data_IF_800382431250
#
_entry.id   IF_800382431250
#
_cell.length_a   1.000
_cell.length_b   1.000
_cell.length_c   1.000
_cell.angle_alpha   90.00
_cell.angle_beta   90.00
_cell.angle_gamma   90.00
#
_symmetry.space_group_name_H-M   'P 1'
#
loop_
_entity.id
_entity.type
_entity.pdbx_description
1 polymer ?
#
# COMPACT_ATOMS: atom_id res chain seq x y z
N UNK A 1 -16.28 -1.42 1.45
CA UNK A 1 -16.19 -2.09 1.98
C UNK A 1 -15.44 -3.42 1.71
N UNK A 2 -14.20 -4.11 1.79
CA UNK A 2 -13.83 -5.56 0.96
C UNK A 2 -14.60 -6.43 1.95
N UNK A 3 -15.12 -7.06 1.29
CA UNK A 3 -15.91 -8.63 2.16
C UNK A 3 -14.50 -9.56 2.73
N UNK A 4 -14.56 -10.09 3.93
CA UNK A 4 -13.58 -10.92 4.32
C UNK A 4 -12.44 -9.80 5.29
N UNK A 5 -13.07 -8.17 5.67
CA UNK A 5 -11.91 -7.72 6.40
C UNK A 5 -12.80 -7.53 7.95
N UNK A 6 -11.76 -7.34 8.86
CA UNK A 6 -12.31 -6.55 10.05
C UNK A 6 -11.40 -5.18 9.82
N UNK A 7 -12.17 -4.17 10.17
CA UNK A 7 -11.68 -2.95 10.03
C UNK A 7 -11.34 -2.00 11.47
N UNK A 8 -10.34 -1.55 11.52
CA UNK A 8 -10.33 -0.39 12.89
C UNK A 8 -10.17 0.93 11.91
N UNK A 9 -11.25 1.61 11.94
CA UNK A 9 -11.72 2.95 11.74
C UNK A 9 -11.49 4.20 12.88
N UNK A 10 -10.26 5.29 13.16
CA UNK A 10 -11.15 6.35 13.67
C UNK A 10 -11.86 7.27 12.43
N UNK A 11 -13.19 7.42 13.32
CA UNK A 11 -13.95 8.87 11.96
C UNK A 11 -13.54 9.82 11.74
N UNK A 12 -12.52 10.22 13.24
CA UNK A 12 -11.75 11.27 13.23
C UNK A 12 -10.92 11.68 12.01
N UNK A 13 -10.08 10.53 11.54
CA UNK A 13 -9.47 10.65 9.97
C UNK A 13 -10.57 10.46 8.93
N UNK A 14 -10.56 11.58 8.07
CA UNK A 14 -11.39 11.84 7.40
C UNK A 14 -10.31 11.48 5.56
N UNK A 15 -8.83 12.01 5.26
CA UNK A 15 -8.67 12.07 4.26
C UNK A 15 -7.27 10.94 4.33
N UNK A 16 -7.95 9.71 3.60
CA UNK A 16 -6.99 8.76 3.30
C UNK A 16 -5.84 8.77 2.35
N UNK A 17 -5.80 10.33 1.44
CA UNK A 17 -4.57 10.76 0.37
C UNK A 17 -3.24 10.83 0.86
N UNK A 18 -2.88 10.99 1.77
CA UNK A 18 -1.60 11.27 2.71
C UNK A 18 -1.20 9.92 3.33
N UNK A 19 -1.28 8.65 2.89
CA UNK A 19 -1.62 7.79 4.06
C UNK A 19 -0.38 6.82 3.12
N UNK A 20 0.47 5.89 3.97
CA UNK A 20 1.54 5.31 4.08
C UNK A 20 0.76 4.08 4.10
N UNK A 21 1.01 3.23 3.34
CA UNK A 21 0.73 1.74 3.76
C UNK A 21 1.44 0.63 4.01
N UNK A 22 1.77 0.07 5.03
CA UNK A 22 2.32 -0.95 5.68
C UNK A 22 1.27 -2.28 5.29
N UNK A 23 1.90 -3.33 4.45
CA UNK A 23 1.28 -4.25 4.50
C UNK A 23 1.87 -5.85 5.03
N UNK A 24 1.28 -6.38 5.68
CA UNK A 24 2.11 -7.40 6.48
C UNK A 24 1.08 -9.05 5.60
N UNK A 25 2.20 -9.62 5.10
CA UNK A 25 2.00 -11.09 4.40
C UNK A 25 1.74 -11.89 5.95
N UNK A 26 0.60 -12.85 5.87
CA UNK A 26 1.05 -13.99 6.41
C UNK A 26 -0.07 -15.24 6.31
N UNK A 27 0.99 -16.17 6.85
CA UNK A 27 0.26 -17.08 5.77
C UNK A 27 -1.08 -18.20 6.97
N UNK A 28 -0.77 -17.94 7.76
CA UNK A 28 -1.95 -18.31 8.72
C UNK A 28 -2.32 -17.52 9.63
N UNK A 29 -3.70 -17.72 9.75
CA UNK A 29 -4.86 -16.77 10.34
C UNK A 29 -4.40 -16.91 11.86
N UNK A 30 -4.09 -17.70 12.60
CA UNK A 30 -3.20 -17.79 13.87
C UNK A 30 -2.35 -17.27 14.00
N UNK A 31 -1.32 -16.95 13.88
CA UNK A 31 -0.39 -15.69 13.66
C UNK A 31 -1.03 -13.93 13.49
N UNK A 32 -2.18 -14.36 12.35
CA UNK A 32 -2.37 -12.90 12.40
C UNK A 32 -2.80 -12.07 13.48
N UNK A 33 -3.77 -12.70 13.79
CA UNK A 33 -3.89 -12.06 15.54
C UNK A 33 -2.73 -11.23 16.25
N UNK A 34 -1.68 -12.22 16.04
CA UNK A 34 -0.27 -11.98 16.78
C UNK A 34 0.21 -10.44 16.07
N UNK A 35 0.50 -10.45 15.34
CA UNK A 35 0.81 -9.44 14.28
C UNK A 35 -0.26 -8.23 14.46
N UNK A 36 -1.33 -8.28 14.30
CA UNK A 36 -2.69 -7.36 14.68
C UNK A 36 -2.66 -6.65 16.16
N UNK A 37 -2.31 -7.42 16.96
CA UNK A 37 -2.12 -7.09 18.33
C UNK A 37 -0.59 -6.24 18.41
N UNK A 38 0.17 -7.02 18.47
CA UNK A 38 1.32 -6.16 18.23
C UNK A 38 1.10 -4.42 17.39
N UNK A 39 1.05 -4.35 16.17
CA UNK A 39 1.00 -3.65 15.45
C UNK A 39 0.02 -2.45 15.03
N UNK A 40 -1.30 -2.58 16.02
CA UNK A 40 -2.08 -1.91 16.28
C UNK A 40 -1.50 -1.41 17.82
N UNK A 41 -0.99 -1.66 18.78
CA UNK A 41 0.17 -0.95 19.76
C UNK A 41 1.21 -0.67 18.99
N UNK A 42 2.13 -0.77 18.52
CA UNK A 42 2.79 0.05 17.80
C UNK A 42 2.30 1.64 17.13
N UNK A 43 1.29 1.13 16.44
CA UNK A 43 0.65 2.23 15.79
C UNK A 43 0.60 3.29 17.20
N UNK A 44 -0.61 2.70 17.68
CA UNK A 44 -1.01 4.15 18.74
C UNK A 44 0.01 4.44 19.48
N UNK A 45 1.29 3.90 19.46
CA UNK A 45 2.43 4.70 20.11
C UNK A 45 3.06 5.28 19.27
N UNK A 46 3.24 5.16 18.28
CA UNK A 46 3.80 5.91 16.89
C UNK A 46 3.07 7.16 16.41
N UNK A 47 1.47 7.26 16.41
CA UNK A 47 0.83 8.00 15.30
C UNK A 47 -0.47 8.42 16.57
N UNK A 48 -0.77 7.90 17.82
CA UNK A 48 -2.42 8.24 18.35
C UNK A 48 -3.11 7.45 17.56
N UNK A 49 -4.48 8.44 18.26
CA UNK A 49 -5.47 7.07 16.93
C UNK A 49 -5.76 7.56 15.56
N UNK A 50 -4.75 8.58 14.72
CA UNK A 50 -4.33 8.46 13.37
C UNK A 50 -3.52 7.44 13.15
N UNK A 51 -4.61 6.40 12.85
CA UNK A 51 -4.15 5.39 11.69
C UNK A 51 -5.51 4.72 11.53
N UNK A 52 -5.83 4.14 10.74
CA UNK A 52 -6.35 2.85 10.15
C UNK A 52 -6.01 1.53 10.02
N UNK A 53 -6.24 0.52 10.53
CA UNK A 53 -6.05 -0.65 10.03
C UNK A 53 -6.94 -1.91 10.01
N UNK A 54 -6.72 -2.61 8.66
CA UNK A 54 -7.59 -3.84 8.69
C UNK A 54 -6.59 -5.13 8.52
N UNK A 55 -8.10 -6.55 8.83
CA UNK A 55 -7.19 -7.60 9.23
C UNK A 55 -8.13 -8.72 8.06
N UNK A 56 -7.90 -9.45 7.63
CA UNK A 56 -8.26 -10.61 7.31
C UNK A 56 -9.20 -11.81 7.97
N UNK A 57 -10.31 -11.93 7.71
CA UNK A 57 -11.02 -12.06 8.76
C UNK A 57 -11.87 -14.03 9.10
N UNK A 58 -11.24 -14.30 8.01
CA UNK A 58 -11.47 -16.06 7.54
C UNK A 58 -10.32 -16.49 7.36
N UNK A 59 -10.30 -17.90 7.75
CA UNK A 59 -8.80 -18.96 7.55
C UNK A 59 -8.84 -18.91 5.89
N UNK A 60 -9.64 -19.27 5.49
CA UNK A 60 -9.80 -19.15 3.66
C UNK A 60 -9.17 -18.17 3.34
N UNK A 61 -8.74 -17.14 3.52
CA UNK A 61 -8.02 -15.75 3.13
C UNK A 61 -7.10 -15.45 3.21
N UNK A 62 -6.27 -16.96 3.76
CA UNK A 62 -4.67 -17.20 4.03
C UNK A 62 -4.16 -17.80 3.03
N UNK A 63 -2.84 -18.61 2.67
CA UNK A 63 -2.30 -17.56 2.81
C UNK A 63 -2.34 -15.87 1.80
N UNK A 64 -2.06 -14.98 2.66
CA UNK A 64 -2.34 -13.62 1.70
C UNK A 64 -1.29 -12.72 2.06
N UNK A 65 -0.78 -11.48 1.11
CA UNK A 65 0.12 -10.64 1.03
C UNK A 65 -0.21 -9.78 1.70
N UNK A 66 -1.76 -8.94 1.56
CA UNK A 66 -2.00 -8.16 2.04
C UNK A 66 -3.23 -8.40 3.73
N UNK A 67 -2.61 -9.35 4.23
CA UNK A 67 -3.52 -10.36 5.46
C UNK A 67 -3.71 -9.18 6.14
N UNK A 68 -3.05 -8.13 6.93
CA UNK A 68 -3.16 -6.72 7.29
C UNK A 68 -1.91 -5.96 6.51
N UNK A 69 -3.08 -4.81 6.75
CA UNK A 69 -2.55 -3.38 6.23
C UNK A 69 -3.37 -2.07 7.34
N UNK A 70 -2.15 -1.40 8.09
CA UNK A 70 -1.58 -0.60 8.52
C UNK A 70 -2.24 0.81 7.52
N UNK A 71 -2.64 1.86 8.14
CA UNK A 71 -2.67 3.06 7.00
C UNK A 71 -2.56 3.88 8.06
N UNK A 72 -1.05 4.37 8.17
CA UNK A 72 -0.51 5.29 8.96
C UNK A 72 -0.59 7.14 8.01
N UNK A 73 -1.17 7.77 9.02
CA UNK A 73 -0.84 9.46 8.20
C UNK A 73 0.37 10.06 8.74
N UNK A 74 0.66 10.91 7.91
CA UNK A 74 1.51 12.32 8.28
C UNK A 74 2.83 11.28 9.07
N UNK A 75 3.74 10.53 8.55
CA UNK A 75 4.95 10.25 8.74
C UNK A 75 5.64 10.06 7.59
N UNK A 76 7.01 10.32 7.55
CA UNK A 76 8.35 9.35 6.70
C UNK A 76 8.12 8.68 6.42
N UNK A 77 9.02 8.42 5.41
CA UNK A 77 9.46 6.70 4.66
C UNK A 77 10.19 5.87 6.17
N UNK A 78 10.99 6.82 6.75
CA UNK A 78 12.02 5.80 7.67
C UNK A 78 11.32 5.93 8.91
N UNK A 79 10.40 6.27 9.59
CA UNK A 79 9.85 6.56 10.79
C UNK A 79 8.21 5.29 10.01
N UNK A 80 8.33 5.17 9.45
CA UNK A 80 7.23 3.77 8.57
C UNK A 80 8.15 2.61 8.38
N UNK A 81 8.93 2.83 7.94
CA UNK A 81 9.77 1.35 7.58
C UNK A 81 10.13 1.01 9.17
N UNK A 82 10.43 2.11 10.16
CA UNK A 82 11.02 1.78 11.21
C UNK A 82 9.40 0.83 11.97
N UNK A 83 8.43 1.39 11.99
CA UNK A 83 7.16 0.56 12.46
C UNK A 83 7.17 -0.62 11.52
N UNK A 84 7.41 -0.33 10.34
CA UNK A 84 6.92 -1.94 9.73
C UNK A 84 7.78 -3.13 10.01
N UNK A 85 9.06 -2.72 10.16
CA UNK A 85 10.36 -3.45 10.88
C UNK A 85 9.53 -4.51 12.75
N UNK A 86 9.07 -3.57 12.90
CA UNK A 86 8.60 -4.25 14.34
C UNK A 86 7.30 -5.10 13.86
N UNK A 87 6.71 -5.83 12.75
CA UNK A 87 5.49 -6.33 12.54
C UNK A 87 6.41 -7.44 11.18
N UNK A 88 7.54 -7.72 11.43
CA UNK A 88 8.40 -8.63 10.83
C UNK A 88 8.29 -10.01 11.79
N UNK A 89 8.45 -11.13 11.02
CA UNK A 89 8.34 -12.48 11.35
C UNK A 89 7.73 -13.54 10.59
N UNK A 90 6.93 -13.21 9.68
CA UNK A 90 6.50 -14.34 8.45
C UNK A 90 7.18 -13.95 7.47
N UNK A 91 7.59 -15.44 6.83
CA UNK A 91 8.41 -15.19 5.77
C UNK A 91 7.32 -15.37 4.21
N UNK A 92 6.35 -14.86 4.51
CA UNK A 92 5.16 -14.80 3.49
C UNK A 92 5.59 -13.65 2.10
N UNK A 93 5.63 -14.05 0.79
CA UNK A 93 5.75 -13.34 0.07
C UNK A 93 5.05 -11.89 -0.25
N UNK A 94 5.47 -10.77 0.29
CA UNK A 94 4.66 -9.33 -0.22
C UNK A 94 4.38 -9.10 -1.35
N UNK A 95 3.98 -8.04 -1.96
CA UNK A 95 3.34 -7.60 -3.15
C UNK A 95 4.95 -7.21 -3.94
N UNK A 96 4.83 -7.63 -5.21
CA UNK A 96 6.17 -6.49 -5.94
C UNK A 96 5.99 -5.05 -6.17
N UNK A 97 4.59 -4.54 -6.22
CA UNK A 97 4.48 -3.32 -6.12
C UNK A 97 4.68 -2.34 -5.04
N UNK A 98 5.13 -3.34 -3.59
CA UNK A 98 5.37 -2.68 -2.73
C UNK A 98 7.14 -2.22 -2.62
N UNK A 99 7.60 -1.49 -1.20
CA UNK A 99 9.27 -1.35 -1.05
C UNK A 99 9.25 -2.39 0.17
N UNK A 100 9.89 -3.66 0.03
CA UNK A 100 9.83 -4.78 1.00
C UNK A 100 11.03 -4.36 2.18
N UNK A 101 10.29 -3.72 3.43
CA UNK A 101 11.62 -3.62 4.29
C UNK A 101 11.73 -4.73 5.45
N UNK A 102 11.19 -5.35 5.66
CA UNK A 102 11.65 -6.80 6.13
C UNK A 102 10.52 -8.25 5.73
N UNK A 103 10.90 -9.23 6.49
CA UNK A 103 10.53 -10.16 5.77
C UNK A 103 9.16 -10.33 6.11
N UNK A 104 8.38 -10.36 5.32
CA UNK A 104 6.71 -10.69 5.36
C UNK A 104 6.12 -9.16 5.43
N UNK A 105 6.97 -8.05 5.24
CA UNK A 105 6.60 -6.52 4.98
C UNK A 105 6.73 -5.71 4.10
N UNK A 106 5.79 -4.99 3.58
CA UNK A 106 6.07 -4.23 2.32
C UNK A 106 5.40 -2.92 2.81
N UNK A 107 5.67 -1.90 2.06
CA UNK A 107 5.24 -0.62 2.12
C UNK A 107 4.98 0.43 1.06
N UNK A 108 4.19 0.90 0.73
CA UNK A 108 3.60 2.01 -0.22
C UNK A 108 2.42 3.00 -0.40
N UNK A 109 2.82 4.01 -0.78
CA UNK A 109 1.79 4.98 -0.53
C UNK A 109 0.43 4.78 -0.99
N UNK A 110 -0.92 5.11 -0.60
CA UNK A 110 -1.71 5.20 -1.05
C UNK A 110 -2.37 5.81 -2.35
N UNK A 111 -3.11 5.51 -3.30
CA UNK A 111 -3.01 6.41 -4.22
C UNK A 111 -3.51 7.56 -4.09
N UNK A 112 -3.77 8.42 -4.96
CA UNK A 112 -4.31 9.73 -4.75
C UNK A 112 -5.72 9.46 -5.20
N UNK A 113 -6.33 9.98 -4.52
CA UNK A 113 -8.01 9.53 -5.35
C UNK A 113 -7.91 10.59 -6.25
N UNK A 114 -7.56 11.58 -6.37
CA UNK A 114 -7.98 12.83 -7.45
C UNK A 114 -7.12 12.48 -8.67
N UNK A 115 -6.19 11.52 -8.39
CA UNK A 115 -5.69 11.06 -10.12
C UNK A 115 -5.93 9.82 -10.62
N UNK A 116 -7.07 9.21 -9.64
CA UNK A 116 -7.61 7.97 -10.51
C UNK A 116 -9.24 8.37 -10.81
N UNK A 117 -9.26 8.63 -11.88
CA UNK A 117 -10.49 8.54 -12.65
C UNK A 117 -11.50 7.99 -12.66
N UNK A 118 -12.20 7.99 -11.61
CA UNK A 118 -13.17 6.68 -11.43
C UNK A 118 -13.25 6.57 -9.97
N UNK A 119 -13.95 5.13 -9.99
CA UNK A 119 -14.64 4.47 -8.57
C UNK A 119 -13.28 4.38 -7.36
N UNK A 120 -12.92 4.29 -5.95
CA UNK A 120 -11.48 3.81 -5.50
C UNK A 120 -11.51 2.53 -5.70
N UNK A 121 -10.23 2.34 -6.20
CA UNK A 121 -9.86 1.02 -6.73
C UNK A 121 -9.05 1.12 -5.39
N UNK A 122 -8.72 -0.50 -5.28
CA UNK A 122 -7.57 -1.03 -4.38
C UNK A 122 -6.42 -0.79 -4.66
N UNK A 123 -4.90 -0.45 -3.95
CA UNK A 123 -3.93 -0.06 -4.36
C UNK A 123 -3.15 -1.13 -5.49
N UNK A 124 -3.24 -2.26 -5.73
CA UNK A 124 -2.98 -3.82 -6.07
C UNK A 124 -3.79 -3.90 -7.54
N UNK A 125 -5.02 -2.94 -7.55
CA UNK A 125 -5.38 -3.34 -8.77
C UNK A 125 -4.53 -1.62 -9.49
N UNK A 126 -4.94 -1.06 -8.92
CA UNK A 126 -4.23 0.66 -9.54
C UNK A 126 -3.30 0.45 -10.28
N UNK A 127 -2.27 -0.26 -8.81
CA UNK A 127 -0.61 -0.76 -9.68
C UNK A 127 -0.82 -1.37 -11.06
N UNK A 128 -1.71 -2.64 -11.30
CA UNK A 128 -2.23 -3.72 -12.14
C UNK A 128 -2.66 -2.80 -13.28
N UNK A 129 -3.45 -2.02 -13.25
CA UNK A 129 -4.33 -1.64 -14.77
C UNK A 129 -3.16 -1.01 -15.31
N UNK A 130 -2.57 -0.13 -14.80
CA UNK A 130 -1.43 0.77 -14.79
C UNK A 130 -0.59 -0.06 -16.02
N UNK A 131 -0.04 -0.75 -15.17
CA UNK A 131 1.04 -1.67 -16.14
C UNK A 131 0.53 -2.51 -17.03
N UNK A 132 -1.14 -3.20 -17.01
CA UNK A 132 -1.84 -4.24 -17.92
C UNK A 132 -1.71 -2.52 -19.25
N UNK A 133 -1.54 -2.08 -19.24
CA UNK A 133 -2.27 -0.44 -20.08
C UNK A 133 -0.95 -0.59 -20.92
N UNK A 134 0.24 -0.37 -20.04
CA UNK A 134 1.29 0.02 -20.45
C UNK A 134 1.85 -1.14 -21.54
N UNK A 135 1.70 -2.29 -21.32
CA UNK A 135 1.85 -3.82 -21.93
C UNK A 135 1.09 -3.68 -23.23
N UNK A 136 -0.19 -3.05 -23.52
CA UNK A 136 -1.18 -3.05 -24.31
C UNK A 136 -0.31 -2.42 -24.86
N UNK A 137 0.02 -1.06 -25.08
CA UNK A 137 0.74 0.14 -25.40
C UNK A 137 1.86 -0.33 -26.37
N UNK A 138 2.79 -0.74 -26.08
CA UNK A 138 3.54 -1.77 -26.46
C UNK A 138 3.22 -2.74 -27.68
N UNK A 139 3.00 -3.94 -27.15
CA UNK A 139 1.99 -4.94 -28.33
C UNK A 139 1.80 -4.13 -29.52
N UNK A 140 0.84 -2.72 -28.85
CA UNK A 140 -0.10 -2.14 -29.96
C UNK A 140 0.77 -1.41 -31.26
N UNK A 141 1.24 -0.53 -30.56
CA UNK A 141 1.89 0.53 -30.94
C UNK A 141 3.71 0.43 -31.31
N UNK A 142 4.08 -0.44 -31.00
CA UNK A 142 5.80 -0.27 -31.21
C UNK A 142 6.53 0.46 -30.85
N UNK A 143 6.27 0.94 -29.75
CA UNK A 143 6.90 2.60 -29.05
C UNK A 143 8.25 1.73 -27.82
N UNK A 144 9.28 2.88 -28.14
CA UNK A 144 9.87 2.65 -26.63
C UNK A 144 9.73 2.39 -25.81
N UNK A 145 9.85 1.11 -25.04
CA UNK A 145 9.08 0.65 -23.62
C UNK A 145 9.35 1.49 -22.71
N UNK A 146 10.59 2.08 -22.51
CA UNK A 146 10.97 2.64 -21.13
C UNK A 146 10.81 3.92 -21.22
N UNK A 147 10.80 4.87 -21.93
CA UNK A 147 10.16 6.18 -22.23
C UNK A 147 8.41 6.17 -22.33
N UNK A 148 8.06 5.08 -22.43
CA UNK A 148 6.40 5.33 -22.52
C UNK A 148 5.55 5.01 -21.17
N UNK A 149 6.72 3.68 -20.60
CA UNK A 149 6.92 3.16 -19.59
C UNK A 149 6.45 4.58 -18.23
N UNK A 150 7.80 4.80 -18.60
CA UNK A 150 8.10 6.56 -17.38
C UNK A 150 7.00 7.17 -17.31
N UNK A 151 6.59 7.54 -18.96
CA UNK A 151 5.31 8.80 -18.85
C UNK A 151 3.99 8.52 -18.21
N UNK A 152 3.86 7.18 -18.70
CA UNK A 152 2.61 6.71 -18.50
C UNK A 152 2.41 6.27 -16.89
N UNK A 153 3.39 6.18 -16.18
CA UNK A 153 3.40 5.92 -14.83
C UNK A 153 3.22 6.99 -14.24
N UNK A 154 3.83 8.49 -14.57
CA UNK A 154 3.72 9.88 -14.22
C UNK A 154 2.11 9.72 -14.60
N UNK A 155 1.81 9.86 -15.48
CA UNK A 155 0.10 10.31 -16.09
C UNK A 155 -0.61 9.64 -14.81
N UNK A 156 -0.13 8.54 -14.32
CA UNK A 156 -0.99 7.73 -13.77
C UNK A 156 -0.68 8.26 -12.09
N UNK A 157 -0.04 8.80 -11.55
CA UNK A 157 0.59 9.70 -10.54
C UNK A 157 1.54 8.53 -9.42
N UNK A 158 2.29 7.70 -10.84
CA UNK A 158 3.25 6.57 -10.01
C UNK A 158 4.84 7.01 -10.28
N UNK A 159 5.28 6.91 -9.03
CA UNK A 159 7.18 7.28 -9.32
C UNK A 159 7.30 6.05 -10.34
N UNK A 160 7.93 6.60 -11.50
CA UNK A 160 8.61 4.98 -11.99
C UNK A 160 9.88 4.33 -12.00
N UNK A 161 10.42 5.63 -10.60
CA UNK A 161 11.86 4.79 -10.24
C UNK A 161 11.74 4.23 -8.82
N UNK A 162 10.62 4.29 -8.55
CA UNK A 162 9.88 3.85 -6.74
C UNK A 162 8.32 3.70 -7.17
N UNK A 163 7.83 2.17 -7.74
CA UNK A 163 6.35 2.33 -7.93
C UNK A 163 5.50 1.99 -6.52
N UNK A 164 5.90 2.14 -5.43
CA UNK A 164 5.52 1.53 -4.28
C UNK A 164 5.11 3.32 -3.95
N UNK A 165 5.77 4.52 -4.31
CA UNK A 165 5.54 5.81 -4.10
C UNK A 165 4.06 7.03 -4.99
N UNK A 166 3.86 7.59 -5.05
CA UNK A 166 3.38 8.31 -5.87
C UNK A 166 4.20 9.10 -6.52
N UNK A 167 3.97 10.14 -7.41
CA UNK A 167 5.31 11.13 -7.85
C UNK A 167 4.98 12.19 -6.72
N UNK A 168 5.69 12.82 -6.05
CA UNK A 168 5.66 14.44 -5.52
C UNK A 168 5.14 15.22 -6.38
N UNK A 169 3.86 15.86 -5.81
CA UNK A 169 3.18 17.29 -6.17
C UNK A 169 4.27 17.89 -6.38
N UNK A 170 4.15 18.38 -7.53
CA UNK A 170 5.39 19.95 -7.53
C UNK A 170 4.12 21.12 -7.04
N UNK A 171 3.97 21.20 -5.76
CA UNK A 171 3.07 22.53 -5.00
C UNK A 171 4.21 23.67 -4.32
N UNK A 172 4.28 24.01 -4.87
CA UNK A 172 4.36 25.27 -4.09
C UNK A 172 5.87 26.13 -4.03
N UNK A 173 6.25 26.58 -5.52
CA UNK A 173 7.25 27.14 -6.01
C UNK A 173 6.26 28.92 -6.76
N UNK A 174 5.97 29.85 -5.39
CA UNK A 174 5.46 31.24 -5.88
C UNK A 174 5.37 31.97 -4.57
#
# INVERSE_FOLDING_TARGET
>A
MSPGYIYYANPAIADLRAFWRVYVSVERIGDALNFWSRGLRAAKRLVGDRFHAKIASMPILYPRRDAIVFYLEDLDEDAVAAFGRVLSGDRAPVSRFTRHIAPGVGIAHEPNAAQAAGSPVSFGQHRASVLAQLLSDEILYAADFDIVAAENLVRNGINPRAIYRNVESMEGGS
#
